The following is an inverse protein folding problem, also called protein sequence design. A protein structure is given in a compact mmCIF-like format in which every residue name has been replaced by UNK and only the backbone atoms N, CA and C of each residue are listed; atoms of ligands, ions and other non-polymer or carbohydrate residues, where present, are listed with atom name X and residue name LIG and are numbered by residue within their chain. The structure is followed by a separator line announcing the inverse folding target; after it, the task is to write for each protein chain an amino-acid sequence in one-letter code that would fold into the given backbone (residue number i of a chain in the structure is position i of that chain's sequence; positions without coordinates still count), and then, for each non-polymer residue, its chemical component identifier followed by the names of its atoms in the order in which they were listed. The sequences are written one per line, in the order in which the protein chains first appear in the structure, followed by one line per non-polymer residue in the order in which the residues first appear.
data_IF_710853688998
#
_entry.id   IF_710853688998
#
_cell.length_a   1.000
_cell.length_b   1.000
_cell.length_c   1.000
_cell.angle_alpha   90.00
_cell.angle_beta   90.00
_cell.angle_gamma   90.00
#
_symmetry.space_group_name_H-M   'P 1'
#
loop_
_entity.id
_entity.type
_entity.pdbx_description
1 polymer ?
#
# COMPACT_ATOMS: atom_id res chain seq x y z
N UNK A 1 25.33 -13.05 -12.54
CA UNK A 1 24.57 -11.86 -11.86
C UNK A 1 22.80 -11.94 -12.45
N UNK A 2 22.29 -11.68 -11.22
CA UNK A 2 20.90 -11.37 -11.49
C UNK A 2 20.10 -10.47 -11.60
N UNK A 3 18.81 -9.93 -12.37
CA UNK A 3 18.29 -9.11 -12.51
C UNK A 3 16.78 -8.98 -12.05
N UNK A 4 16.54 -7.56 -11.32
CA UNK A 4 15.53 -7.37 -11.20
C UNK A 4 14.26 -7.45 -11.92
N UNK A 5 13.15 -8.03 -12.00
CA UNK A 5 12.08 -8.27 -12.68
C UNK A 5 11.19 -6.61 -13.12
N UNK A 6 11.51 -6.04 -14.15
CA UNK A 6 10.18 -4.84 -13.88
C UNK A 6 9.17 -5.62 -14.45
N UNK A 7 8.49 -6.52 -14.77
CA UNK A 7 7.25 -7.05 -15.44
C UNK A 7 6.43 -7.32 -14.20
N UNK A 8 5.13 -7.21 -14.30
CA UNK A 8 4.20 -8.14 -13.11
C UNK A 8 4.95 -7.75 -11.70
N UNK A 9 5.54 -7.37 -11.19
CA UNK A 9 6.65 -6.73 -9.98
C UNK A 9 6.44 -5.65 -9.40
N UNK A 10 4.69 -5.08 -8.93
CA UNK A 10 4.31 -4.39 -8.31
C UNK A 10 4.63 -4.26 -6.85
N UNK A 11 4.33 -3.39 -5.90
CA UNK A 11 4.61 -3.77 -4.33
C UNK A 11 3.78 -3.13 -3.69
N UNK A 12 3.05 -3.27 -2.49
CA UNK A 12 2.21 -2.92 -1.38
C UNK A 12 3.17 -1.96 -0.49
N UNK A 13 3.88 -1.38 -0.21
CA UNK A 13 4.52 -0.52 0.65
C UNK A 13 5.48 -1.51 1.84
N UNK A 14 4.74 -1.26 2.96
CA UNK A 14 5.84 -1.60 4.28
C UNK A 14 5.52 -3.26 3.81
N UNK A 15 6.96 -4.09 4.34
CA UNK A 15 7.14 -5.68 4.33
C UNK A 15 6.99 -6.29 2.96
N UNK A 16 6.42 -5.73 1.81
CA UNK A 16 6.00 -6.32 0.21
C UNK A 16 7.55 -6.62 -0.06
N UNK A 17 8.77 -6.43 0.30
CA UNK A 17 9.58 -7.48 -0.20
C UNK A 17 10.25 -8.26 0.77
N UNK A 18 9.28 -7.98 1.68
CA UNK A 18 9.56 -9.56 2.25
C UNK A 18 8.78 -11.44 1.68
N UNK A 19 9.19 -12.22 2.41
CA UNK A 19 8.06 -13.42 1.86
C UNK A 19 6.87 -12.87 2.46
N UNK A 20 5.72 -13.36 2.12
CA UNK A 20 3.84 -13.39 2.56
C UNK A 20 4.01 -13.46 4.01
N UNK A 21 3.70 -12.46 4.98
CA UNK A 21 4.05 -13.55 6.23
C UNK A 21 3.03 -14.18 6.37
N UNK A 22 3.40 -15.26 7.69
CA UNK A 22 2.67 -16.44 7.77
C UNK A 22 1.90 -15.34 9.54
N UNK A 23 0.32 -16.30 9.51
CA UNK A 23 -0.45 -15.73 10.41
C UNK A 23 0.11 -15.78 12.16
N UNK A 24 0.92 -16.53 12.65
CA UNK A 24 2.14 -16.11 13.87
C UNK A 24 2.97 -14.61 13.60
N UNK A 25 3.15 -14.46 12.33
CA UNK A 25 3.91 -13.07 11.84
C UNK A 25 3.08 -12.01 11.97
N UNK A 26 1.67 -12.10 11.63
CA UNK A 26 0.74 -10.94 11.13
C UNK A 26 0.17 -10.68 13.03
N UNK A 27 0.33 -11.85 13.64
CA UNK A 27 -0.14 -11.70 14.89
C UNK A 27 0.88 -11.04 15.78
N UNK A 28 2.14 -11.28 15.56
CA UNK A 28 3.11 -10.50 16.45
C UNK A 28 2.84 -9.20 15.90
N UNK A 29 2.88 -8.40 14.85
CA UNK A 29 2.31 -7.31 14.54
C UNK A 29 1.49 -6.40 14.86
N UNK A 30 0.00 -7.65 14.95
CA UNK A 30 -1.15 -7.34 16.04
C UNK A 30 -0.79 -6.84 17.44
N UNK A 31 -0.04 -7.73 18.29
CA UNK A 31 0.69 -7.38 19.34
C UNK A 31 1.47 -6.41 19.62
N UNK A 32 2.47 -5.52 18.50
CA UNK A 32 2.82 -4.94 18.61
C UNK A 32 2.10 -3.59 18.64
N UNK A 33 1.16 -3.38 18.05
CA UNK A 33 0.10 -2.56 17.65
C UNK A 33 -0.67 -2.17 19.23
N UNK A 34 -0.74 -3.41 19.89
CA UNK A 34 -1.41 -3.53 21.24
C UNK A 34 -0.61 -2.66 22.29
N UNK A 35 1.10 -3.26 22.10
CA UNK A 35 1.71 -3.31 23.51
C UNK A 35 2.12 -1.43 23.08
N UNK A 36 1.73 -0.86 22.18
CA UNK A 36 2.45 0.40 21.81
C UNK A 36 0.76 1.44 22.41
N UNK A 37 -0.21 0.81 22.60
CA UNK A 37 -1.60 1.48 22.48
C UNK A 37 -2.01 2.10 20.98
N UNK A 38 -1.79 1.66 20.14
CA UNK A 38 -2.14 2.40 18.86
C UNK A 38 -4.04 1.52 18.36
N UNK A 39 -4.44 2.57 17.65
CA UNK A 39 -5.57 1.82 17.00
C UNK A 39 -5.57 1.70 16.23
N UNK A 40 -5.71 -0.10 15.75
CA UNK A 40 -5.86 -0.82 14.96
C UNK A 40 -7.15 -0.63 13.45
N UNK A 41 -7.16 -0.67 12.37
CA UNK A 41 -7.61 -0.56 11.10
C UNK A 41 -7.76 -1.47 10.37
N UNK A 42 -8.38 -1.70 9.19
CA UNK A 42 -7.94 -2.65 8.39
C UNK A 42 -8.87 -1.14 7.00
N UNK A 43 -8.01 -1.60 6.06
CA UNK A 43 -8.61 -0.98 4.75
C UNK A 43 -8.72 -2.15 3.52
N UNK A 44 -9.57 -1.95 2.87
CA UNK A 44 -9.54 -2.49 1.41
C UNK A 44 -9.75 -1.68 -0.01
N UNK A 45 -9.91 -2.38 -0.93
CA UNK A 45 -10.07 -1.61 -2.28
C UNK A 45 -10.32 -2.57 -3.37
N UNK A 46 -10.87 -2.44 -4.72
CA UNK A 46 -11.24 -3.51 -5.78
C UNK A 46 -9.44 -3.41 -6.24
N UNK A 47 -9.15 -4.16 -7.46
CA UNK A 47 -8.09 -4.09 -8.15
C UNK A 47 -7.75 -3.30 -9.10
N UNK A 48 -8.77 -2.17 -9.39
CA UNK A 48 -8.66 -1.09 -10.18
C UNK A 48 -8.07 0.33 -9.50
N UNK A 49 -8.38 -0.05 -7.81
CA UNK A 49 -8.35 0.96 -6.74
C UNK A 49 -7.35 0.86 -6.24
N UNK A 50 -6.61 -0.14 -5.95
CA UNK A 50 -5.67 -0.52 -5.43
C UNK A 50 -4.28 0.34 -5.40
N UNK A 51 -3.89 0.89 -6.89
CA UNK A 51 -2.39 1.66 -6.95
C UNK A 51 -3.09 2.63 -7.12
N UNK A 52 -2.02 3.54 -6.71
CA UNK A 52 -1.79 5.08 -6.96
C UNK A 52 -2.04 5.49 -9.25
N UNK A 53 -3.46 6.21 -9.09
CA UNK A 53 -2.90 6.46 -10.23
C UNK A 53 -3.60 8.06 -10.56
N UNK A 54 -3.50 8.77 -11.78
CA UNK A 54 -3.78 9.79 -12.06
C UNK A 54 -4.66 10.46 -12.82
N UNK A 55 -5.74 9.74 -12.75
CA UNK A 55 -7.11 9.81 -13.57
C UNK A 55 -7.59 11.30 -13.19
N UNK A 56 -7.78 11.83 -12.10
CA UNK A 56 -8.08 13.14 -12.10
C UNK A 56 -7.52 14.30 -12.70
N UNK A 57 -6.46 14.31 -12.51
CA UNK A 57 -5.24 15.42 -12.87
C UNK A 57 -5.78 16.11 -14.03
N UNK A 58 -6.10 15.03 -15.27
CA UNK A 58 -7.34 15.60 -16.00
C UNK A 58 -7.74 17.04 -15.75
N UNK A 59 -8.04 17.10 -14.63
CA UNK A 59 -9.24 18.44 -14.24
C UNK A 59 -8.54 19.45 -13.75
N UNK A 60 -7.30 19.15 -13.54
CA UNK A 60 -6.32 20.20 -12.40
C UNK A 60 -5.18 20.73 -13.60
N UNK A 61 -5.40 22.07 -13.20
CA UNK A 61 -4.06 23.16 -13.49
C UNK A 61 -2.82 22.77 -12.90
N UNK A 62 -2.21 23.87 -12.52
CA UNK A 62 -0.50 23.51 -11.97
C UNK A 62 -0.72 23.60 -10.63
N UNK A 63 -1.59 22.71 -9.96
CA UNK A 63 -1.76 21.93 -8.68
C UNK A 63 -1.79 20.71 -8.10
N UNK A 64 -0.99 19.77 -9.18
CA UNK A 64 -0.68 18.40 -9.02
C UNK A 64 0.35 18.18 -8.16
N UNK A 65 0.88 18.63 -7.51
CA UNK A 65 2.44 18.25 -6.81
C UNK A 65 1.88 17.70 -5.62
N UNK A 66 1.87 16.55 -5.07
CA UNK A 66 1.56 15.60 -4.14
C UNK A 66 -0.20 15.10 -4.22
N UNK A 67 -0.56 15.44 -5.32
CA UNK A 67 -1.89 14.81 -5.23
C UNK A 67 -1.53 13.24 -6.31
N UNK A 68 -2.05 12.23 -5.53
CA UNK A 68 -2.35 10.72 -6.50
C UNK A 68 -4.00 10.54 -5.84
N UNK A 69 -4.56 9.84 -7.10
CA UNK A 69 -5.62 9.21 -6.78
C UNK A 69 -5.26 7.76 -6.32
N UNK A 70 -6.62 7.23 -6.09
CA UNK A 70 -5.87 6.05 -4.87
C UNK A 70 -5.26 5.81 -3.98
N UNK A 71 -5.07 6.62 -3.53
CA UNK A 71 -4.13 6.78 -1.97
C UNK A 71 -5.35 6.17 -0.63
N UNK A 72 -6.51 6.76 -1.11
CA UNK A 72 -7.95 5.99 0.44
C UNK A 72 -8.10 5.14 -0.47
N UNK A 73 -8.41 4.26 0.72
CA UNK A 73 -9.14 3.19 0.04
C UNK A 73 -10.49 3.09 1.02
N UNK A 74 -11.24 2.19 1.20
CA UNK A 74 -13.06 2.09 1.77
C UNK A 74 -12.47 1.28 3.49
#
# INVERSE_FOLDING_TARGET
MLVWTPTNNKFFETFSYLPPLSDGEIAKQVEYIVNNGYVPCLEFADSDQAYVSDKSLIRMNNVAPGYYDNRYWT
#
